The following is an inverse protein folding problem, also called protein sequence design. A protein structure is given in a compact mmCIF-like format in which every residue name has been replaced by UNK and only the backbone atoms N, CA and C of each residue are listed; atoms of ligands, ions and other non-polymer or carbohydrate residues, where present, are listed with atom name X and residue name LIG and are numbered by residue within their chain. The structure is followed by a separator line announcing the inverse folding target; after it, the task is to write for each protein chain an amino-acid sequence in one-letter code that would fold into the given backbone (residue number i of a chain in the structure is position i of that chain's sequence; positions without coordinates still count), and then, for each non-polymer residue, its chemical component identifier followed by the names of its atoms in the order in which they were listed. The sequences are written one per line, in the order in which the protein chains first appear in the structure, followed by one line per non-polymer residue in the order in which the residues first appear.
data_IF_315034359589
#
_entry.id   IF_315034359589
#
_cell.length_a   1.000
_cell.length_b   1.000
_cell.length_c   1.000
_cell.angle_alpha   90.00
_cell.angle_beta   90.00
_cell.angle_gamma   90.00
#
_symmetry.space_group_name_H-M   'P 1'
#
loop_
_entity.id
_entity.type
_entity.pdbx_description
1 polymer ?
#
# COMPACT_ATOMS: atom_id res chain seq x y z
N UNK A 1 -30.79 -1.38 -48.30
CA UNK A 1 -30.37 -0.59 -46.90
C UNK A 1 -30.80 -0.55 -45.82
N UNK A 2 -31.95 -1.03 -45.12
CA UNK A 2 -32.67 -0.57 -44.29
C UNK A 2 -32.60 -2.36 -43.56
N UNK A 3 -32.36 -3.36 -44.69
CA UNK A 3 -32.48 -5.03 -44.12
C UNK A 3 -30.74 -4.73 -43.63
N UNK A 4 -29.52 -4.24 -44.05
CA UNK A 4 -28.42 -4.17 -43.70
C UNK A 4 -28.08 -3.72 -42.43
N UNK A 5 -28.99 -2.32 -41.89
CA UNK A 5 -29.05 -2.27 -40.62
C UNK A 5 -29.79 -2.75 -39.41
N UNK A 6 -31.02 -3.75 -40.56
CA UNK A 6 -31.47 -4.67 -38.95
C UNK A 6 -30.35 -5.64 -38.65
N UNK A 7 -30.00 -6.17 -39.80
CA UNK A 7 -28.59 -7.19 -39.39
C UNK A 7 -27.71 -7.12 -38.70
N UNK A 8 -27.22 -5.97 -38.79
CA UNK A 8 -26.28 -5.08 -37.51
C UNK A 8 -26.14 -4.84 -36.25
N UNK A 9 -27.85 -4.25 -36.46
CA UNK A 9 -28.62 -4.32 -34.70
C UNK A 9 -28.89 -5.88 -34.09
N UNK A 10 -28.90 -6.69 -35.08
CA UNK A 10 -29.70 -7.82 -34.58
C UNK A 10 -27.81 -8.77 -34.09
N UNK A 11 -27.47 -8.67 -35.34
CA UNK A 11 -25.81 -8.81 -35.13
C UNK A 11 -25.10 -8.71 -33.68
N UNK A 12 -25.38 -7.10 -33.42
CA UNK A 12 -24.66 -6.44 -32.27
C UNK A 12 -25.59 -6.81 -31.09
N UNK A 13 -26.67 -6.91 -31.09
CA UNK A 13 -27.52 -7.72 -29.83
C UNK A 13 -27.39 -9.33 -29.75
N UNK A 14 -26.60 -10.12 -31.06
CA UNK A 14 -26.81 -11.37 -30.33
C UNK A 14 -25.00 -12.01 -30.23
N UNK A 15 -24.25 -10.58 -30.43
CA UNK A 15 -22.51 -10.51 -29.84
C UNK A 15 -22.47 -11.23 -28.19
N UNK A 16 -22.74 -11.98 -28.06
CA UNK A 16 -22.61 -12.24 -26.10
C UNK A 16 -21.49 -11.38 -25.81
N UNK A 17 -22.24 -10.20 -24.83
CA UNK A 17 -21.28 -9.57 -23.45
C UNK A 17 -20.75 -10.86 -23.28
N UNK A 18 -19.85 -11.52 -23.90
CA UNK A 18 -18.62 -11.92 -23.32
C UNK A 18 -17.77 -11.25 -22.77
N UNK A 19 -17.85 -10.62 -21.06
CA UNK A 19 -17.10 -10.24 -20.39
C UNK A 19 -15.92 -11.05 -20.62
N UNK A 20 -14.66 -10.56 -21.63
CA UNK A 20 -13.51 -11.77 -21.72
C UNK A 20 -12.94 -11.45 -19.66
N UNK A 21 -13.11 -12.77 -19.25
CA UNK A 21 -12.65 -12.78 -18.30
C UNK A 21 -11.03 -13.57 -17.88
N UNK A 22 -10.28 -12.30 -18.12
CA UNK A 22 -8.72 -12.77 -18.30
C UNK A 22 -8.97 -13.49 -17.17
N UNK A 23 -7.41 -13.94 -17.30
CA UNK A 23 -6.61 -14.89 -16.24
C UNK A 23 -5.19 -13.44 -15.80
N UNK A 24 -5.96 -13.62 -14.74
CA UNK A 24 -4.60 -12.12 -14.05
C UNK A 24 -3.71 -12.66 -12.99
N UNK A 25 -2.91 -12.94 -12.75
CA UNK A 25 -1.61 -13.13 -11.96
C UNK A 25 -1.31 -11.84 -11.35
N UNK A 26 -2.14 -11.69 -9.27
CA UNK A 26 -2.29 -10.81 -8.88
C UNK A 26 -1.05 -10.93 -7.79
N UNK A 27 0.02 -10.04 -7.40
CA UNK A 27 0.81 -10.62 -6.70
C UNK A 27 1.20 -9.20 -5.55
N UNK A 28 1.14 -9.41 -4.39
CA UNK A 28 1.28 -9.09 -3.14
C UNK A 28 2.54 -9.51 -2.19
N UNK A 29 3.56 -9.67 -3.00
CA UNK A 29 4.95 -10.62 -1.80
C UNK A 29 5.14 -10.09 -0.78
N UNK A 30 4.81 -8.60 -0.45
CA UNK A 30 5.26 -7.99 1.05
C UNK A 30 4.32 -8.38 2.31
N UNK A 31 4.49 -8.65 3.24
CA UNK A 31 4.18 -9.96 4.45
C UNK A 31 3.51 -8.26 5.09
N UNK A 32 3.41 -7.37 4.88
CA UNK A 32 2.87 -5.86 5.70
C UNK A 32 1.15 -6.05 5.25
N UNK A 33 0.30 -6.50 6.24
CA UNK A 33 -1.24 -6.64 6.71
C UNK A 33 -1.69 -4.97 5.66
N UNK A 34 -1.15 -4.28 6.39
CA UNK A 34 -1.82 -2.64 5.75
C UNK A 34 -1.56 -2.76 4.31
N UNK A 35 -0.37 -3.44 3.50
CA UNK A 35 -0.24 -3.22 1.98
C UNK A 35 -1.29 -4.16 1.61
N UNK A 36 -1.50 -5.79 1.91
CA UNK A 36 -2.45 -6.56 1.09
C UNK A 36 -4.60 -5.51 1.68
N UNK A 37 -4.24 -4.64 2.46
CA UNK A 37 -5.58 -4.17 2.69
C UNK A 37 -5.69 -3.50 1.41
N UNK A 38 -4.76 -2.61 0.98
CA UNK A 38 -4.85 -1.41 -0.12
C UNK A 38 -5.40 -2.91 -1.75
N UNK A 39 -4.65 -4.13 -1.53
CA UNK A 39 -4.27 -4.47 -2.90
C UNK A 39 -5.31 -5.49 -2.81
N UNK A 40 -6.42 -6.10 -1.98
CA UNK A 40 -7.34 -6.74 -1.79
C UNK A 40 -8.53 -5.87 -2.29
N UNK A 41 -8.58 -4.41 -2.65
CA UNK A 41 -9.90 -3.99 -3.15
C UNK A 41 -10.21 -4.02 -4.88
N UNK A 42 -8.73 -4.22 -4.75
CA UNK A 42 -8.74 -4.34 -6.37
C UNK A 42 -8.66 -5.41 -6.99
N UNK A 43 -8.55 -6.51 -6.01
CA UNK A 43 -8.35 -7.99 -6.74
C UNK A 43 -10.03 -8.15 -6.32
N UNK A 44 -10.78 -7.88 -5.15
CA UNK A 44 -12.31 -7.79 -5.02
C UNK A 44 -12.81 -7.38 -6.13
N UNK A 45 -12.67 -6.24 -6.86
CA UNK A 45 -13.04 -5.77 -8.02
C UNK A 45 -12.62 -6.48 -9.10
N UNK A 46 -11.69 -6.75 -9.14
CA UNK A 46 -11.52 -7.78 -10.43
C UNK A 46 -12.28 -9.25 -10.65
N UNK A 47 -12.33 -9.56 -9.11
CA UNK A 47 -13.73 -11.13 -9.82
C UNK A 47 -14.83 -10.79 -9.70
N UNK A 48 -14.81 -9.64 -8.85
CA UNK A 48 -16.94 -8.79 -9.66
C UNK A 48 -17.35 -8.63 -10.86
N UNK A 49 -15.89 -8.11 -11.40
CA UNK A 49 -16.17 -8.12 -12.73
C UNK A 49 -15.78 -9.65 -13.84
N UNK A 50 -15.97 -10.74 -12.84
CA UNK A 50 -16.05 -11.98 -13.89
C UNK A 50 -14.23 -12.75 -13.90
N UNK A 51 -13.25 -11.48 -13.81
CA UNK A 51 -11.63 -11.93 -14.03
C UNK A 51 -11.58 -13.53 -13.02
N UNK A 52 -10.76 -14.44 -13.64
CA UNK A 52 -9.76 -15.49 -12.66
C UNK A 52 -8.67 -14.83 -12.27
N UNK A 53 -8.51 -14.81 -10.86
CA UNK A 53 -7.36 -14.74 -10.49
C UNK A 53 -6.39 -15.56 -9.86
N UNK A 54 -5.61 -15.12 -9.82
CA UNK A 54 -4.61 -16.23 -9.22
C UNK A 54 -3.17 -15.13 -7.77
N UNK A 55 -3.80 -15.34 -6.98
CA UNK A 55 -3.21 -14.41 -5.71
C UNK A 55 -2.27 -14.95 -5.14
N UNK A 56 -0.66 -13.46 -5.36
CA UNK A 56 0.27 -14.44 -4.86
C UNK A 56 0.63 -13.70 -3.28
N UNK A 57 0.14 -14.34 -2.55
CA UNK A 57 0.22 -13.29 -1.01
C UNK A 57 0.59 -14.14 0.00
N UNK A 58 1.04 -13.07 1.28
CA UNK A 58 1.03 -13.82 2.36
C UNK A 58 -0.31 -13.55 3.52
N UNK A 59 -1.27 -13.08 3.09
CA UNK A 59 -2.79 -13.21 3.73
C UNK A 59 -3.68 -13.87 2.75
N UNK A 60 -4.14 -14.92 3.70
CA UNK A 60 -5.55 -15.61 3.10
C UNK A 60 -6.61 -14.48 2.87
N UNK A 61 -7.79 -14.50 2.07
CA UNK A 61 -8.98 -13.90 1.90
C UNK A 61 -9.52 -14.22 2.79
N UNK A 62 -10.40 -13.05 2.97
CA UNK A 62 -11.88 -13.61 4.03
C UNK A 62 -12.89 -14.09 3.87
N UNK A 63 -12.69 -14.35 2.24
CA UNK A 63 -14.10 -14.77 1.70
C UNK A 63 -13.59 -15.96 0.46
N UNK A 64 -14.25 -16.62 0.65
CA UNK A 64 -14.49 -17.60 -1.11
C UNK A 64 -15.25 -16.89 -1.98
N UNK A 65 -14.35 -17.74 -3.44
CA UNK A 65 -14.49 -16.57 -4.71
C UNK A 65 -14.24 -18.05 -5.28
N UNK A 66 -14.97 -18.54 -6.49
CA UNK A 66 -14.64 -19.43 -7.64
C UNK A 66 -13.63 -19.48 -8.09
N UNK A 67 -13.62 -18.47 -8.80
CA UNK A 67 -12.72 -17.78 -9.71
C UNK A 67 -11.07 -16.63 -8.82
N UNK A 68 -10.75 -17.70 -7.92
CA UNK A 68 -9.55 -16.91 -6.97
C UNK A 68 -8.84 -18.55 -6.78
N UNK A 69 -7.43 -18.39 -7.10
CA UNK A 69 -6.77 -19.23 -6.65
C UNK A 69 -5.68 -18.50 -5.82
N UNK A 70 -5.39 -18.68 -4.83
CA UNK A 70 -4.30 -18.34 -3.84
C UNK A 70 -3.32 -19.41 -3.70
N UNK A 71 -2.03 -18.65 -3.98
CA UNK A 71 -0.77 -19.32 -3.79
C UNK A 71 -0.01 -18.43 -2.21
N UNK A 72 -0.49 -18.77 -1.45
CA UNK A 72 -0.06 -18.06 -0.01
C UNK A 72 1.69 -18.70 0.42
N UNK A 73 2.13 -17.58 0.67
CA UNK A 73 3.80 -17.94 0.97
C UNK A 73 2.91 -17.89 3.08
N UNK A 74 3.73 -18.99 3.16
CA UNK A 74 4.00 -18.88 4.48
C UNK A 74 5.01 -19.96 5.09
N UNK A 75 5.11 -19.81 6.28
CA UNK A 75 5.37 -18.54 6.91
C UNK A 75 5.54 -17.28 6.39
N UNK A 76 4.99 -16.55 6.77
CA UNK A 76 4.83 -15.29 6.52
C UNK A 76 6.52 -14.44 6.52
N UNK A 77 7.19 -14.03 6.34
CA UNK A 77 8.79 -13.30 6.38
C UNK A 77 8.31 -12.06 7.68
N UNK A 78 9.28 -12.89 8.95
CA UNK A 78 9.35 -11.84 10.40
C UNK A 78 10.09 -10.30 10.44
N UNK A 79 9.43 -9.34 9.42
CA UNK A 79 10.00 -8.11 9.69
C UNK A 79 10.04 -7.86 10.96
N UNK A 80 9.40 -8.06 12.22
CA UNK A 80 10.10 -7.66 13.37
C UNK A 80 10.95 -8.46 14.26
N UNK A 81 11.82 -9.53 13.71
CA UNK A 81 12.74 -9.95 14.14
C UNK A 81 14.04 -9.38 13.48
N UNK A 82 13.85 -8.61 11.90
CA UNK A 82 14.92 -8.40 11.90
C UNK A 82 14.80 -6.24 12.28
N UNK A 83 13.87 -6.08 12.20
CA UNK A 83 13.61 -4.88 12.74
C UNK A 83 12.91 -4.59 13.74
N UNK A 84 13.11 -4.44 14.48
CA UNK A 84 12.42 -4.19 16.19
C UNK A 84 11.44 -3.23 15.96
N UNK A 85 9.93 -3.14 16.50
CA UNK A 85 9.17 -2.39 16.58
C UNK A 85 9.59 -0.78 17.36
N UNK A 86 10.09 -0.89 18.01
CA UNK A 86 10.55 0.12 18.86
C UNK A 86 11.18 0.89 18.04
N UNK A 87 12.17 1.17 17.10
CA UNK A 87 13.16 1.54 16.11
C UNK A 87 12.02 2.40 15.49
N UNK A 88 10.64 2.12 15.33
CA UNK A 88 9.77 2.96 14.38
C UNK A 88 10.05 4.06 15.33
N UNK A 89 9.31 4.06 16.69
CA UNK A 89 9.61 4.97 17.37
C UNK A 89 10.83 6.16 17.70
N UNK A 90 11.65 5.32 17.11
CA UNK A 90 12.93 6.30 17.37
C UNK A 90 13.88 6.65 15.90
N UNK A 91 13.04 6.23 14.90
CA UNK A 91 12.85 6.42 13.30
C UNK A 91 13.17 8.02 12.94
N UNK A 92 12.51 8.55 13.55
CA UNK A 92 12.97 10.30 13.27
C UNK A 92 14.10 10.80 14.07
N UNK A 93 15.01 10.00 14.83
CA UNK A 93 16.12 10.35 15.65
C UNK A 93 17.04 9.61 14.76
N UNK A 94 16.88 8.96 13.37
CA UNK A 94 17.67 7.99 12.83
C UNK A 94 18.39 8.77 11.00
N UNK A 95 19.20 8.61 10.62
CA UNK A 95 19.56 9.19 9.48
C UNK A 95 18.89 8.84 8.12
N UNK A 96 18.28 9.81 7.10
CA UNK A 96 17.44 9.52 6.51
C UNK A 96 18.12 7.96 5.46
N UNK A 97 19.43 8.30 5.50
CA UNK A 97 20.07 7.17 4.62
C UNK A 97 20.19 6.25 5.76
N UNK A 98 20.06 5.86 6.37
CA UNK A 98 19.81 4.67 7.21
C UNK A 98 18.62 4.39 7.09
N UNK A 99 17.61 4.69 7.08
CA UNK A 99 16.01 4.56 6.89
C UNK A 99 15.98 4.13 5.52
N UNK A 100 16.61 5.04 4.11
CA UNK A 100 16.71 4.47 3.01
C UNK A 100 17.14 3.36 2.69
N UNK A 101 18.35 3.13 3.97
CA UNK A 101 19.06 1.54 3.57
C UNK A 101 18.17 0.76 3.78
N UNK A 102 17.91 0.48 5.11
CA UNK A 102 16.83 -0.32 5.89
C UNK A 102 15.71 -0.71 4.66
N UNK A 103 14.77 0.01 4.42
CA UNK A 103 13.74 -0.39 2.98
C UNK A 103 14.34 -0.98 1.96
N UNK A 104 15.43 -0.71 1.45
CA UNK A 104 16.32 -1.91 0.40
C UNK A 104 16.79 -2.95 0.70
N UNK A 105 17.14 -3.04 2.51
CA UNK A 105 17.31 -4.42 2.78
C UNK A 105 15.91 -5.51 3.31
N UNK A 106 15.34 -4.45 3.70
CA UNK A 106 13.86 -5.22 4.05
C UNK A 106 13.03 -5.75 2.17
N UNK A 107 13.36 -5.02 1.81
CA UNK A 107 12.90 -5.70 0.03
C UNK A 107 13.50 -6.74 0.22
N UNK A 108 15.08 -6.65 -0.10
CA UNK A 108 15.76 -7.68 -0.48
C UNK A 108 15.70 -9.20 -0.02
N UNK A 109 15.44 -8.97 1.33
CA UNK A 109 15.21 -10.01 2.57
C UNK A 109 13.56 -10.72 1.86
N UNK A 110 13.18 -10.08 1.73
CA UNK A 110 11.21 -10.46 1.78
C UNK A 110 10.76 -10.74 0.62
N UNK A 111 11.72 -10.72 -0.54
CA UNK A 111 12.10 -10.94 -1.65
C UNK A 111 12.71 -12.40 -2.18
N UNK A 112 13.60 -12.38 -1.50
CA UNK A 112 14.42 -13.32 -1.25
C UNK A 112 13.07 -14.72 -0.78
N UNK A 113 12.88 -14.34 0.54
CA UNK A 113 11.88 -15.54 1.32
C UNK A 113 10.93 -15.94 0.44
N UNK A 114 10.33 -14.82 -0.26
CA UNK A 114 8.91 -14.85 -0.87
C UNK A 114 9.14 -16.27 -2.59
N UNK A 115 10.68 -15.80 -3.23
CA UNK A 115 10.80 -16.88 -3.94
C UNK A 115 11.62 -18.28 -3.69
N UNK A 116 12.02 -18.19 -2.67
CA UNK A 116 11.94 -19.20 -1.54
C UNK A 116 10.78 -20.68 -1.23
N UNK A 117 9.42 -19.45 -0.98
CA UNK A 117 8.52 -20.85 -0.59
C UNK A 117 8.54 -21.68 -1.82
N UNK A 118 7.87 -22.97 -1.45
CA UNK A 118 7.78 -24.15 -2.08
C UNK A 118 6.67 -23.71 -3.62
N UNK A 119 5.55 -23.11 -2.95
CA UNK A 119 4.47 -22.89 -3.89
C UNK A 119 4.65 -21.68 -5.11
N UNK A 120 5.54 -20.86 -4.78
CA UNK A 120 5.92 -19.80 -5.50
C UNK A 120 6.91 -20.39 -6.43
N UNK A 121 8.31 -21.36 -6.32
CA UNK A 121 9.01 -22.36 -6.95
C UNK A 121 8.25 -23.08 -8.08
N UNK A 122 6.97 -23.99 -7.50
CA UNK A 122 5.87 -24.15 -8.12
C UNK A 122 5.63 -23.63 -9.10
N UNK A 123 5.17 -22.63 -8.69
CA UNK A 123 4.31 -21.59 -10.49
C UNK A 123 5.65 -21.18 -10.74
N UNK A 124 7.01 -20.44 -10.52
CA UNK A 124 8.42 -20.90 -11.50
C UNK A 124 8.09 -21.96 -12.51
N UNK A 125 8.32 -22.77 -11.89
CA UNK A 125 8.75 -24.32 -12.36
C UNK A 125 7.25 -24.55 -13.35
N UNK A 126 6.23 -24.31 -13.13
CA UNK A 126 5.18 -24.23 -14.10
C UNK A 126 5.20 -24.00 -15.67
N UNK A 127 4.47 -25.61 -16.47
CA UNK A 127 4.53 -24.89 -17.59
C UNK A 127 3.07 -25.11 -18.99
N UNK A 128 1.89 -25.08 -17.97
CA UNK A 128 0.74 -25.18 -17.99
C UNK A 128 0.13 -24.44 -17.97
N UNK A 129 0.76 -23.07 -17.03
CA UNK A 129 -0.13 -21.85 -17.09
C UNK A 129 0.05 -20.61 -17.96
N UNK A 130 -1.01 -19.85 -18.10
CA UNK A 130 -0.73 -18.69 -18.79
C UNK A 130 -1.82 -17.65 -17.80
N UNK A 131 -1.47 -16.12 -18.55
CA UNK A 131 -1.95 -15.10 -17.62
C UNK A 131 -1.87 -14.21 -18.53
N UNK A 132 -3.11 -13.31 -18.82
CA UNK A 132 -3.21 -12.22 -19.73
C UNK A 132 -2.67 -10.93 -19.03
N UNK A 133 -2.75 -11.06 -18.26
CA UNK A 133 -1.98 -9.70 -17.33
C UNK A 133 -1.25 -9.78 -15.94
N UNK A 134 -0.14 -9.48 -15.75
CA UNK A 134 0.11 -9.49 -14.32
C UNK A 134 0.06 -8.10 -14.06
N UNK A 135 -0.57 -8.37 -12.18
CA UNK A 135 -0.69 -7.02 -11.05
C UNK A 135 0.39 -7.18 -10.28
N UNK A 136 1.32 -6.04 -10.12
CA UNK A 136 1.91 -6.31 -9.25
C UNK A 136 2.01 -5.48 -8.02
N UNK A 137 1.89 -5.59 -6.72
CA UNK A 137 2.65 -4.31 -5.89
C UNK A 137 3.84 -3.41 -6.48
N UNK A 138 3.48 -2.56 -6.49
CA UNK A 138 5.12 -1.61 -6.33
C UNK A 138 5.47 -1.06 -5.39
N UNK A 139 6.35 -2.03 -4.47
CA UNK A 139 6.59 -1.62 -3.26
C UNK A 139 8.07 -2.86 -2.99
N UNK A 140 9.18 -2.46 -3.77
CA UNK A 140 10.01 -3.25 -3.68
C UNK A 140 9.75 -4.82 -4.22
N UNK A 141 10.52 -5.79 -4.54
CA UNK A 141 10.03 -7.06 -5.21
C UNK A 141 10.60 -6.88 -6.65
N UNK A 142 11.11 -6.22 -7.56
CA UNK A 142 11.73 -6.23 -9.15
C UNK A 142 12.22 -7.49 -9.27
N UNK A 143 12.74 -8.34 -9.30
CA UNK A 143 12.92 -9.70 -9.00
C UNK A 143 11.92 -10.85 -9.77
N UNK A 144 10.35 -10.60 -9.10
CA UNK A 144 9.41 -10.89 -9.50
C UNK A 144 8.81 -10.31 -11.22
N UNK A 145 9.15 -9.42 -11.43
CA UNK A 145 8.43 -8.80 -12.78
C UNK A 145 9.25 -9.54 -13.66
N UNK A 146 10.25 -10.91 -13.10
CA UNK A 146 10.41 -11.92 -14.01
C UNK A 146 8.87 -13.26 -14.48
N UNK A 147 7.97 -12.91 -13.37
CA UNK A 147 6.84 -13.62 -13.76
C UNK A 147 6.38 -13.39 -15.18
N UNK A 148 6.31 -11.64 -15.41
CA UNK A 148 5.74 -11.00 -16.62
C UNK A 148 6.69 -11.66 -18.24
N UNK A 149 7.87 -12.23 -18.08
CA UNK A 149 8.58 -12.38 -19.28
C UNK A 149 8.77 -13.93 -19.06
N UNK A 150 8.52 -14.54 -17.86
CA UNK A 150 8.27 -16.38 -17.76
C UNK A 150 6.70 -16.21 -18.32
N UNK A 151 5.44 -15.52 -18.29
CA UNK A 151 4.29 -15.95 -18.99
C UNK A 151 3.65 -14.90 -20.18
N UNK A 152 4.88 -14.38 -20.52
CA UNK A 152 4.70 -12.96 -21.45
C UNK A 152 3.86 -12.04 -21.52
N UNK A 153 3.05 -12.12 -20.54
CA UNK A 153 1.99 -11.30 -19.89
C UNK A 153 2.26 -9.78 -20.18
N UNK A 154 1.63 -8.23 -20.39
CA UNK A 154 1.67 -7.50 -19.63
C UNK A 154 2.05 -6.89 -18.03
N UNK A 155 2.35 -6.15 -18.17
CA UNK A 155 2.53 -6.08 -16.35
C UNK A 155 1.61 -4.39 -15.99
N UNK A 156 0.45 -4.47 -14.92
CA UNK A 156 0.31 -3.08 -14.42
C UNK A 156 0.56 -3.36 -13.25
N UNK A 157 1.01 -2.35 -12.49
CA UNK A 157 1.51 -2.41 -11.18
C UNK A 157 0.93 -1.03 -10.26
N UNK A 158 1.02 -1.26 -8.44
CA UNK A 158 -0.30 -0.94 -7.50
C UNK A 158 0.31 -0.08 -7.04
N UNK A 159 0.68 1.08 -6.73
CA UNK A 159 1.38 1.64 -5.46
C UNK A 159 0.56 1.86 -4.14
N UNK A 160 1.20 1.16 -2.87
CA UNK A 160 0.73 0.84 -1.57
C UNK A 160 0.93 2.33 -0.64
N UNK A 161 1.97 2.98 -1.33
CA UNK A 161 2.41 4.24 -0.64
C UNK A 161 2.04 5.17 -2.00
N UNK A 162 2.49 6.50 -1.68
CA UNK A 162 2.64 7.96 -2.41
C UNK A 162 3.78 7.30 -3.34
N UNK A 163 3.97 8.68 -4.07
CA UNK A 163 5.46 8.63 -5.35
C UNK A 163 6.61 8.87 -4.55
N UNK A 164 7.23 7.83 -5.63
CA UNK A 164 8.83 7.73 -5.27
C UNK A 164 9.29 7.87 -6.88
N UNK A 165 10.49 7.97 -6.31
CA UNK A 165 11.27 8.97 -7.79
C UNK A 165 11.34 7.71 -8.75
N UNK A 166 11.98 6.34 -8.10
CA UNK A 166 11.77 5.34 -9.07
C UNK A 166 10.79 5.28 -9.74
N UNK A 167 9.44 5.27 -9.31
CA UNK A 167 8.24 4.82 -9.94
C UNK A 167 7.97 6.41 -11.35
N UNK A 168 8.44 7.41 -11.14
CA UNK A 168 8.56 8.37 -12.52
C UNK A 168 9.69 7.62 -13.39
N UNK A 169 10.73 7.13 -12.90
CA UNK A 169 11.53 6.84 -13.71
C UNK A 169 11.38 5.45 -14.70
N UNK A 170 10.69 4.78 -14.18
CA UNK A 170 10.09 3.72 -14.49
C UNK A 170 8.88 3.60 -15.53
N UNK A 171 7.97 4.98 -15.52
CA UNK A 171 7.50 5.33 -16.46
C UNK A 171 8.11 6.13 -17.16
N UNK A 172 8.89 6.42 -17.44
CA UNK A 172 9.75 7.96 -18.32
C UNK A 172 9.98 8.65 -17.82
N UNK A 173 9.06 9.92 -16.97
CA UNK A 173 9.64 10.57 -16.46
C UNK A 173 11.26 10.94 -15.80
N UNK A 174 11.35 12.06 -15.34
CA UNK A 174 12.33 12.60 -14.92
C UNK A 174 12.14 13.29 -13.42
N UNK A 175 12.22 12.94 -12.23
CA UNK A 175 11.98 13.66 -11.27
C UNK A 175 12.53 15.41 -10.60
N UNK A 176 11.68 16.29 -10.57
CA UNK A 176 12.53 17.68 -10.56
C UNK A 176 12.62 17.85 -8.95
N UNK A 177 13.96 17.41 -8.87
CA UNK A 177 14.32 17.30 -7.39
C UNK A 177 14.85 19.11 -6.62
N UNK A 178 14.61 19.65 -7.87
CA UNK A 178 15.03 20.97 -6.74
C UNK A 178 12.99 21.77 -6.33
N UNK A 179 12.39 21.07 -6.83
CA UNK A 179 11.22 20.98 -6.22
C UNK A 179 10.38 20.11 -5.56
N UNK A 180 10.41 18.84 -6.15
CA UNK A 180 9.98 17.74 -5.77
C UNK A 180 10.58 17.24 -4.46
N UNK A 181 10.28 17.02 -3.26
CA UNK A 181 11.03 16.18 -1.72
C UNK A 181 11.19 14.57 -2.16
N UNK A 182 12.04 13.85 -1.56
CA UNK A 182 12.45 13.14 -1.45
C UNK A 182 11.19 12.60 -0.58
N UNK A 183 10.85 11.34 -0.77
CA UNK A 183 9.73 10.26 -0.17
C UNK A 183 9.86 10.24 1.00
N UNK A 184 11.57 10.98 1.97
CA UNK A 184 11.67 10.28 3.09
C UNK A 184 11.43 11.62 4.11
N UNK A 185 11.46 12.82 2.89
CA UNK A 185 11.20 14.21 3.99
C UNK A 185 9.93 14.97 3.72
N UNK A 186 9.93 15.34 5.25
CA UNK A 186 8.91 16.40 5.51
C UNK A 186 8.77 17.54 4.84
N UNK A 187 9.35 17.84 3.73
CA UNK A 187 9.27 19.07 2.93
C UNK A 187 8.26 19.20 2.01
N UNK A 188 8.03 20.47 1.74
CA UNK A 188 6.88 20.85 0.48
C UNK A 188 7.57 21.27 -1.06
N UNK A 189 6.55 21.19 -1.58
CA UNK A 189 7.05 22.18 -3.12
C UNK A 189 7.96 23.47 -2.47
N UNK A 190 7.46 24.08 -1.32
CA UNK A 190 8.70 25.29 -1.07
C UNK A 190 9.49 24.68 0.13
N UNK A 191 10.88 24.78 -0.51
CA UNK A 191 12.17 24.54 -0.03
C UNK A 191 13.03 25.34 0.11
N UNK A 192 13.78 25.62 1.07
CA UNK A 192 14.76 26.98 0.79
C UNK A 192 16.19 26.16 0.10
N UNK A 193 16.82 26.87 -0.25
CA UNK A 193 18.60 26.84 -0.45
C UNK A 193 18.85 25.61 -0.51
N UNK A 194 19.24 25.41 1.05
CA UNK A 194 20.04 23.95 1.66
C UNK A 194 19.10 22.83 2.21
N UNK A 195 17.65 23.01 2.10
CA UNK A 195 16.66 21.66 1.85
C UNK A 195 16.62 21.30 0.88
N UNK A 196 16.46 22.25 -0.69
CA UNK A 196 16.60 21.97 -1.94
C UNK A 196 18.43 20.99 -1.93
N UNK A 197 19.04 21.26 -1.33
CA UNK A 197 20.29 21.16 -1.91
C UNK A 197 20.74 19.72 -1.30
N UNK A 198 20.13 19.61 0.03
CA UNK A 198 20.21 18.59 0.75
C UNK A 198 19.09 17.23 -0.05
N UNK A 199 18.08 17.71 0.14
CA UNK A 199 17.05 16.99 -1.40
C UNK A 199 17.72 16.26 -2.44
N UNK A 200 18.32 16.99 -3.07
CA UNK A 200 19.27 16.65 -4.38
C UNK A 200 20.24 15.66 -3.89
N UNK A 201 20.94 15.91 -2.78
CA UNK A 201 21.84 15.11 -2.54
C UNK A 201 21.43 13.76 -1.95
N UNK A 202 20.47 13.02 -1.49
CA UNK A 202 19.49 12.20 -0.79
C UNK A 202 18.48 11.72 -1.76
N UNK A 203 18.31 12.44 -3.10
CA UNK A 203 17.79 11.65 -3.93
C UNK A 203 18.83 11.27 -5.02
N UNK A 204 20.07 11.86 -5.27
CA UNK A 204 21.37 11.36 -6.29
C UNK A 204 21.39 9.88 -5.28
N UNK A 205 21.60 9.80 -3.91
CA UNK A 205 22.29 9.08 -2.83
C UNK A 205 21.19 7.82 -3.56
N UNK A 206 19.79 7.92 -3.08
CA UNK A 206 18.76 7.19 -3.48
C UNK A 206 18.87 6.62 -5.07
N UNK A 207 19.13 7.34 -6.08
CA UNK A 207 19.34 6.99 -7.23
C UNK A 207 20.60 5.95 -7.58
N UNK A 208 21.59 6.15 -7.17
CA UNK A 208 23.35 5.62 -6.76
C UNK A 208 22.55 4.56 -6.24
N UNK A 209 22.46 4.43 -5.24
CA UNK A 209 22.96 3.45 -4.68
C UNK A 209 21.72 2.17 -5.30
N UNK A 210 20.20 2.66 -5.44
CA UNK A 210 19.03 2.11 -6.25
C UNK A 210 19.93 1.20 -7.61
N UNK A 211 20.53 2.19 -8.06
CA UNK A 211 21.17 1.65 -9.77
C UNK A 211 22.37 0.51 -9.56
N UNK A 212 23.25 0.93 -8.92
CA UNK A 212 24.70 -0.32 -8.31
C UNK A 212 24.43 -1.24 -7.00
N UNK A 213 23.55 -0.99 -6.63
CA UNK A 213 23.62 -2.23 -5.29
C UNK A 213 22.39 -3.00 -5.24
N UNK A 214 21.03 -2.14 -5.40
CA UNK A 214 19.94 -2.60 -5.27
C UNK A 214 19.11 -3.57 -6.34
N UNK A 215 19.53 -3.15 -7.27
CA UNK A 215 18.81 -3.72 -8.72
C UNK A 215 19.83 -4.71 -9.40
N UNK A 216 21.46 -4.60 -8.83
CA UNK A 216 22.19 -5.92 -9.34
C UNK A 216 21.85 -6.90 -8.49
N UNK A 217 21.08 -6.95 -7.23
CA UNK A 217 21.07 -8.07 -5.96
C UNK A 217 19.39 -8.60 -6.61
N UNK A 218 18.88 -7.49 -7.13
CA UNK A 218 17.80 -8.30 -7.49
C UNK A 218 17.69 -8.69 -8.88
N UNK A 219 18.12 -8.52 -9.38
CA UNK A 219 18.95 -9.37 -11.23
C UNK A 219 19.02 -10.80 -10.94
N UNK A 220 20.78 -10.59 -9.56
CA UNK A 220 20.99 -12.04 -9.22
C UNK A 220 20.15 -13.04 -8.75
N UNK A 221 19.16 -12.76 -7.51
CA UNK A 221 18.17 -12.81 -7.52
C UNK A 221 16.84 -13.88 -8.52
N UNK A 222 16.89 -12.95 -9.47
CA UNK A 222 15.70 -13.19 -10.55
C UNK A 222 16.80 -14.55 -11.18
N UNK A 223 18.14 -14.46 -11.44
CA UNK A 223 18.79 -15.13 -12.30
C UNK A 223 19.10 -16.51 -11.06
N UNK A 224 19.40 -16.66 -10.12
CA UNK A 224 19.33 -18.00 -9.31
C UNK A 224 18.10 -18.52 -9.67
N UNK A 225 16.86 -17.94 -9.45
CA UNK A 225 15.36 -18.55 -8.78
C UNK A 225 15.10 -19.00 -10.42
N UNK A 226 15.38 -18.33 -11.26
CA UNK A 226 14.29 -18.29 -12.89
C UNK A 226 14.91 -19.50 -13.89
N UNK A 227 16.95 -19.01 -14.06
CA UNK A 227 17.31 -19.31 -14.72
C UNK A 227 17.64 -21.35 -14.89
N UNK A 228 17.23 -21.71 -15.96
CA UNK A 228 17.48 -23.32 -16.05
C UNK A 228 15.66 -23.37 -16.32
N UNK A 229 14.86 -22.71 -16.06
CA UNK A 229 13.06 -22.97 -15.17
C UNK A 229 12.25 -22.00 -16.60
N UNK A 230 13.10 -20.96 -17.26
CA UNK A 230 12.68 -20.35 -18.04
C UNK A 230 13.18 -20.79 -19.21
N UNK A 231 12.69 -20.84 -20.53
CA UNK A 231 13.12 -20.62 -21.83
C UNK A 231 13.80 -19.45 -22.09
N UNK A 232 15.31 -19.50 -22.86
CA UNK A 232 15.98 -18.23 -23.20
C UNK A 232 16.53 -17.66 -22.47
N UNK A 233 16.95 -16.21 -22.68
CA UNK A 233 18.07 -15.55 -22.19
C UNK A 233 17.25 -15.16 -20.64
N UNK A 234 17.08 -14.92 -19.44
CA UNK A 234 16.66 -14.33 -18.86
C UNK A 234 16.81 -12.70 -18.96
N UNK A 235 15.64 -11.32 -19.28
CA UNK A 235 15.75 -9.99 -19.61
C UNK A 235 16.55 -9.68 -18.27
N UNK A 236 17.42 -8.42 -18.22
CA UNK A 236 17.96 -7.48 -16.92
C UNK A 236 16.41 -7.46 -16.52
N UNK A 237 16.25 -7.68 -15.11
CA UNK A 237 14.84 -6.67 -14.18
C UNK A 237 15.14 -5.34 -14.60
N UNK A 238 15.63 -4.60 -14.53
CA UNK A 238 15.73 -2.71 -14.95
C UNK A 238 15.35 -2.76 -16.55
N UNK A 239 15.00 -4.07 -17.44
CA UNK A 239 14.76 -3.77 -18.61
C UNK A 239 12.83 -4.00 -18.09
N UNK A 240 12.72 -5.07 -17.67
CA UNK A 240 11.04 -5.16 -16.87
C UNK A 240 10.25 -4.12 -16.25
N UNK A 241 10.86 -3.49 -15.35
CA UNK A 241 10.42 -2.30 -15.09
C UNK A 241 10.23 -1.20 -16.00
N UNK A 242 11.11 -0.95 -17.09
CA UNK A 242 10.07 -0.28 -18.34
C UNK A 242 9.45 -0.63 -19.18
N UNK A 243 8.90 -2.07 -18.65
CA UNK A 243 7.50 -2.59 -19.92
C UNK A 243 6.53 -1.96 -18.82
N UNK A 244 6.30 -1.82 -17.26
CA UNK A 244 5.39 -1.65 -16.79
C UNK A 244 4.38 -0.38 -17.60
N UNK A 245 3.09 -0.71 -17.93
CA UNK A 245 2.28 0.02 -19.23
C UNK A 245 1.29 0.96 -18.35
N UNK A 246 1.47 0.38 -16.88
CA UNK A 246 0.68 0.95 -15.88
C UNK A 246 0.19 0.80 -14.33
N UNK A 247 0.33 1.99 -13.48
CA UNK A 247 0.54 1.98 -12.24
C UNK A 247 -0.57 3.02 -12.14
N UNK A 248 -1.37 2.42 -11.25
CA UNK A 248 -2.25 2.60 -10.34
C UNK A 248 -1.53 3.13 -8.96
N UNK A 249 -1.47 4.77 -8.48
CA UNK A 249 -0.70 5.13 -7.16
C UNK A 249 -1.79 5.41 -6.02
N UNK A 250 -1.75 5.17 -4.65
CA UNK A 250 -2.19 5.09 -3.85
C UNK A 250 -2.40 7.05 -3.27
N UNK A 251 -2.76 7.48 -4.38
CA UNK A 251 -2.52 9.24 -4.58
C UNK A 251 -3.57 10.01 -4.77
N UNK A 252 -3.65 10.99 -4.39
CA UNK A 252 -4.47 11.96 -4.78
C UNK A 252 -3.93 13.60 -5.19
N UNK A 253 -4.41 14.06 -5.87
CA UNK A 253 -3.59 15.29 -6.48
C UNK A 253 -3.94 16.80 -5.40
N UNK A 254 -5.03 16.27 -4.93
CA UNK A 254 -5.16 16.95 -3.66
C UNK A 254 -4.27 17.20 -2.48
N UNK A 255 -3.83 16.43 -2.47
CA UNK A 255 -2.64 15.75 -0.86
C UNK A 255 -1.11 15.98 -1.68
N UNK A 256 -1.01 15.53 -2.98
CA UNK A 256 0.39 15.87 -3.16
C UNK A 256 1.21 17.51 -3.51
N UNK A 257 2.28 17.22 -3.35
CA UNK A 257 2.66 18.19 -3.75
C UNK A 257 2.67 17.94 -5.67
N UNK A 258 2.95 19.22 -6.13
CA UNK A 258 2.84 19.20 -8.07
C UNK A 258 4.02 18.16 -8.48
N UNK A 259 3.71 17.24 -9.03
CA UNK A 259 4.52 16.40 -9.51
C UNK A 259 4.13 15.70 -11.45
N UNK A 260 5.22 15.90 -12.06
CA UNK A 260 5.02 15.25 -13.14
C UNK A 260 3.97 13.89 -13.46
N UNK A 261 3.35 14.25 -14.56
CA UNK A 261 2.04 13.02 -14.54
C UNK A 261 2.33 12.56 -16.22
N UNK A 262 1.48 11.58 -16.94
CA UNK A 262 1.23 10.79 -18.07
C UNK A 262 0.26 9.70 -17.88
N UNK A 263 -0.59 9.66 -18.85
CA UNK A 263 -1.88 8.14 -19.00
C UNK A 263 -1.87 7.13 -18.16
N UNK A 264 -0.24 6.66 -18.49
CA UNK A 264 -0.30 5.29 -17.79
C UNK A 264 -0.22 5.42 -16.15
N UNK A 265 0.34 6.94 -15.33
CA UNK A 265 0.28 7.15 -14.33
C UNK A 265 -0.99 7.59 -13.46
N UNK A 266 -1.93 6.61 -13.31
CA UNK A 266 -2.96 7.31 -12.61
C UNK A 266 -3.29 7.35 -10.67
N UNK A 267 -3.48 8.21 -10.35
CA UNK A 267 -3.95 8.83 -8.88
C UNK A 267 -4.86 7.96 -8.60
N UNK A 268 -5.23 6.72 -7.63
CA UNK A 268 -6.53 6.19 -7.05
C UNK A 268 -6.28 6.26 -5.89
N UNK A 269 -5.99 7.32 -5.03
CA UNK A 269 -6.13 7.55 -3.50
C UNK A 269 -7.36 7.81 -3.16
N UNK A 270 -7.73 6.91 -2.02
CA UNK A 270 -9.45 6.98 -1.78
C UNK A 270 -10.02 5.99 -1.77
N UNK A 271 -9.40 4.67 -2.90
CA UNK A 271 -10.68 3.79 -2.89
C UNK A 271 -11.04 2.70 -1.82
N UNK A 272 -10.32 2.48 -1.05
CA UNK A 272 -10.98 1.82 0.34
C UNK A 272 -11.74 2.74 1.25
N UNK A 273 -12.12 4.12 1.35
CA UNK A 273 -13.29 4.65 1.73
C UNK A 273 -14.62 4.57 1.05
N UNK A 274 -15.10 3.88 1.68
CA UNK A 274 -16.49 3.20 1.32
C UNK A 274 -18.28 4.17 2.38
N UNK A 275 -19.00 3.55 1.65
CA UNK A 275 -20.26 4.89 2.25
C UNK A 275 -20.05 3.95 4.04
N UNK A 276 -20.33 5.23 4.69
CA UNK A 276 -20.15 4.72 5.98
C UNK A 276 -21.08 4.13 6.82
N UNK A 277 -21.36 2.69 7.60
CA UNK A 277 -22.30 1.97 7.84
C UNK A 277 -22.59 2.42 9.51
N UNK A 278 -23.91 2.20 9.41
CA UNK A 278 -24.28 2.72 10.95
C UNK A 278 -23.55 1.80 12.36
N UNK A 279 -22.91 2.78 13.02
CA UNK A 279 -21.94 2.59 14.14
C UNK A 279 -23.00 1.56 15.17
N UNK A 280 -22.39 0.49 15.71
CA UNK A 280 -22.48 -0.05 17.01
C UNK A 280 -23.66 0.59 17.65
N UNK A 281 -24.35 0.50 18.51
CA UNK A 281 -25.15 1.21 19.06
C UNK A 281 -24.79 2.00 20.61
N UNK A 282 -23.71 1.25 21.33
CA UNK A 282 -23.03 1.83 22.07
C UNK A 282 -21.45 2.69 21.91
N UNK A 283 -21.47 2.43 20.75
CA UNK A 283 -20.62 4.06 19.99
C UNK A 283 -21.22 5.08 19.18
N UNK A 284 -22.33 4.96 18.97
CA UNK A 284 -22.88 5.92 18.50
C UNK A 284 -23.67 6.63 19.59
N UNK A 285 -23.99 5.78 20.55
CA UNK A 285 -24.48 6.56 22.03
C UNK A 285 -23.64 7.46 22.37
N UNK A 286 -21.77 6.91 22.32
CA UNK A 286 -20.86 7.37 23.24
C UNK A 286 -20.50 8.98 22.39
N UNK A 287 -20.80 9.02 20.84
CA UNK A 287 -20.32 9.80 19.71
C UNK A 287 -21.26 11.01 20.30
N UNK A 288 -22.79 10.41 20.32
CA UNK A 288 -24.30 11.41 20.11
C UNK A 288 -24.01 12.21 21.71
N UNK A 289 -23.86 11.70 22.71
CA UNK A 289 -23.98 12.25 23.73
C UNK A 289 -22.84 12.87 24.50
N UNK A 290 -21.62 13.25 22.97
CA UNK A 290 -20.23 13.69 23.57
C UNK A 290 -20.84 15.66 23.80
N UNK A 291 -20.89 16.31 24.53
CA UNK A 291 -21.22 17.66 24.85
C UNK A 291 -20.56 18.84 23.93
N UNK A 292 -19.16 18.17 23.99
CA UNK A 292 -17.94 18.94 23.54
C UNK A 292 -17.63 18.66 22.41
N UNK A 293 -17.97 16.97 22.04
CA UNK A 293 -17.37 17.14 20.45
C UNK A 293 -16.24 15.69 21.03
N UNK A 294 -16.04 14.84 20.18
CA UNK A 294 -14.99 13.81 20.37
C UNK A 294 -13.66 13.55 19.83
N UNK A 295 -12.59 13.62 20.23
CA UNK A 295 -11.35 13.11 20.05
C UNK A 295 -11.17 12.01 19.22
N UNK A 296 -11.09 11.29 18.27
CA UNK A 296 -10.45 10.37 17.87
C UNK A 296 -9.06 10.27 17.96
N UNK A 297 -8.40 9.21 18.33
CA UNK A 297 -7.32 8.77 18.63
C UNK A 297 -6.81 7.54 17.93
N UNK A 298 -5.87 7.26 16.53
CA UNK A 298 -5.50 6.14 16.31
C UNK A 298 -4.27 5.96 16.09
N UNK A 299 -3.43 4.66 16.30
CA UNK A 299 -2.09 4.68 15.60
C UNK A 299 -1.87 3.87 14.57
N UNK A 300 -3.28 3.23 13.87
CA UNK A 300 -3.48 2.30 13.08
C UNK A 300 -3.05 1.35 12.84
N UNK A 301 -2.96 0.29 12.45
CA UNK A 301 -2.91 -1.32 12.66
C UNK A 301 -1.02 -1.48 12.55
N UNK A 302 -0.12 -0.96 12.12
CA UNK A 302 1.48 -1.55 12.73
C UNK A 302 1.78 -0.71 13.54
N UNK A 303 1.92 0.52 13.90
CA UNK A 303 2.24 1.69 15.18
C UNK A 303 1.05 1.13 15.89
N UNK A 304 1.05 -0.06 17.07
CA UNK A 304 0.53 -0.18 18.06
C UNK A 304 0.12 0.26 19.08
N UNK A 305 -0.90 0.97 19.73
CA UNK A 305 -0.65 1.85 20.82
C UNK A 305 -0.52 1.28 22.43
N UNK A 306 -0.14 -0.39 21.82
CA UNK A 306 0.43 -1.09 23.69
C UNK A 306 1.87 -1.09 23.45
N UNK A 307 2.39 -0.93 22.08
CA UNK A 307 3.73 -0.83 21.73
C UNK A 307 4.82 0.39 21.95
N UNK A 308 3.73 1.34 22.59
CA UNK A 308 3.88 2.43 23.14
C UNK A 308 5.36 2.68 24.12
N UNK A 309 6.28 3.27 24.79
CA UNK A 309 6.83 3.26 26.51
C UNK A 309 5.64 3.44 27.18
N UNK A 310 5.53 3.08 28.33
CA UNK A 310 4.68 3.72 29.45
C UNK A 310 4.86 5.12 29.80
N UNK A 311 5.64 5.47 30.03
CA UNK A 311 5.84 6.59 30.31
C UNK A 311 5.29 7.92 28.74
N UNK A 312 5.49 7.69 27.85
CA UNK A 312 4.44 8.55 26.83
C UNK A 312 2.80 7.85 26.72
N UNK A 313 2.80 6.96 27.33
CA UNK A 313 0.73 6.29 27.20
C UNK A 313 0.31 7.84 28.53
N UNK A 314 1.26 7.70 29.71
CA UNK A 314 0.68 8.75 31.02
C UNK A 314 0.70 9.83 30.52
N UNK A 315 2.05 10.77 29.83
CA UNK A 315 1.77 11.90 29.15
C UNK A 315 0.17 11.98 28.67
N UNK A 316 -0.20 11.10 27.12
CA UNK A 316 -0.71 10.97 26.15
C UNK A 316 -2.28 11.54 27.27
N UNK A 317 -2.49 10.21 28.38
CA UNK A 317 -3.21 10.14 29.16
C UNK A 317 -3.66 11.55 30.32
N UNK A 318 -2.33 12.12 30.51
CA UNK A 318 -2.57 13.68 31.01
C UNK A 318 -2.70 14.43 30.39
N UNK A 319 -2.36 15.00 29.26
CA UNK A 319 -3.16 15.71 28.30
C UNK A 319 -4.28 15.28 28.26
N UNK A 320 -5.16 14.18 27.65
CA UNK A 320 -6.41 13.87 27.23
C UNK A 320 -7.46 14.55 28.77
N UNK A 321 -6.93 14.02 30.09
CA UNK A 321 -7.84 14.25 30.70
C UNK A 321 -7.96 15.52 31.13
N UNK A 322 -7.39 16.83 30.72
CA UNK A 322 -7.47 18.31 30.63
C UNK A 322 -8.10 18.66 29.63
N UNK A 323 -8.75 17.85 28.92
CA UNK A 323 -9.45 18.41 27.15
C UNK A 323 -11.13 17.96 27.84
N UNK A 324 -12.03 19.18 27.06
CA UNK A 324 -13.61 19.31 27.41
C UNK A 324 -13.91 18.04 26.54
N UNK A 325 -13.36 17.61 25.60
CA UNK A 325 -13.86 16.71 24.99
C UNK A 325 -13.46 14.95 25.16
N UNK A 326 -14.79 14.48 24.90
CA UNK A 326 -14.47 12.94 25.04
C UNK A 326 -13.90 12.83 24.08
N UNK A 327 -12.65 11.39 24.15
CA UNK A 327 -11.41 11.02 23.69
C UNK A 327 -11.83 9.52 23.53
N UNK A 328 -11.70 8.59 22.42
CA UNK A 328 -12.33 7.61 21.89
C UNK A 328 -10.55 7.01 21.24
N UNK A 329 -9.86 6.23 21.67
CA UNK A 329 -8.74 5.73 21.37
C UNK A 329 -8.60 4.35 20.89
N UNK A 330 -8.09 4.07 20.15
CA UNK A 330 -7.76 3.02 19.45
C UNK A 330 -6.74 2.02 20.00
N UNK A 331 -6.93 1.33 20.85
CA UNK A 331 -6.43 0.58 21.99
C UNK A 331 -5.93 -0.89 21.96
N UNK A 332 -5.05 -1.41 21.83
CA UNK A 332 -5.11 -3.25 21.41
C UNK A 332 -5.62 -3.79 23.05
N UNK A 333 -5.32 -3.79 24.10
CA UNK A 333 -5.81 -4.04 25.27
C UNK A 333 -6.15 -3.25 26.42
N UNK A 334 -6.60 -3.94 27.66
CA UNK A 334 -7.19 -3.15 28.87
C UNK A 334 -6.04 -2.52 29.72
N UNK A 335 -4.58 -3.10 29.26
CA UNK A 335 -3.38 -2.85 30.28
C UNK A 335 -3.11 -1.23 30.47
N UNK A 336 -3.85 -0.38 30.27
CA UNK A 336 -3.85 0.95 30.44
C UNK A 336 -4.43 0.92 32.03
N UNK A 337 -3.25 1.45 32.60
CA UNK A 337 -4.00 1.95 33.90
C UNK A 337 -5.24 2.44 34.36
N UNK A 338 -5.42 3.90 35.09
CA UNK A 338 -6.39 4.48 35.37
C UNK A 338 -6.34 5.65 34.30
N UNK A 339 -7.75 5.26 33.60
CA UNK A 339 -7.85 6.01 32.09
C UNK A 339 -9.10 7.19 33.00
N UNK A 340 -8.56 8.20 32.40
CA UNK A 340 -9.25 9.80 32.87
C UNK A 340 -11.09 9.00 32.53
N UNK A 341 -12.06 9.86 33.36
CA UNK A 341 -13.66 10.09 32.80
C UNK A 341 -13.64 10.35 31.14
N UNK A 342 -13.29 10.88 30.77
CA UNK A 342 -13.18 11.12 29.70
C UNK A 342 -12.75 10.32 28.28
N UNK A 343 -12.17 9.57 28.79
CA UNK A 343 -10.98 8.75 27.65
C UNK A 343 -11.88 7.25 27.43
N UNK A 344 -12.43 6.60 26.89
CA UNK A 344 -12.44 5.57 26.19
C UNK A 344 -11.63 4.76 25.42
N UNK A 345 -11.49 3.44 25.94
CA UNK A 345 -10.40 2.88 24.89
C UNK A 345 -11.29 1.61 24.31
N UNK A 346 -10.95 1.21 22.94
CA UNK A 346 -11.03 0.00 22.67
C UNK A 346 -10.06 -0.48 21.50
N UNK A 347 -10.09 -2.03 21.20
CA UNK A 347 -9.40 -2.66 20.44
C UNK A 347 -9.60 -2.32 18.98
N UNK A 348 -10.79 -2.46 18.96
CA UNK A 348 -11.42 -2.13 17.30
C UNK A 348 -12.15 -1.27 17.00
N UNK A 349 -12.10 -0.68 16.54
CA UNK A 349 -12.87 0.95 16.01
C UNK A 349 -12.97 1.44 14.47
N UNK A 350 -14.50 0.90 13.72
CA UNK A 350 -15.11 1.49 12.55
C UNK A 350 -14.33 2.60 12.01
N UNK A 351 -13.01 2.72 11.75
CA UNK A 351 -12.06 4.08 11.59
C UNK A 351 -12.72 4.87 10.66
N UNK A 352 -13.19 4.68 9.21
CA UNK A 352 -14.01 5.35 8.45
C UNK A 352 -15.45 6.02 8.74
N UNK A 353 -16.21 5.39 9.77
CA UNK A 353 -17.85 5.34 9.98
C UNK A 353 -17.37 6.30 11.21
N UNK A 354 -16.32 6.22 11.66
CA UNK A 354 -16.42 7.21 13.19
C UNK A 354 -15.76 8.34 12.27
N UNK A 355 -14.87 8.77 11.85
CA UNK A 355 -14.79 10.11 10.79
C UNK A 355 -15.59 10.75 10.22
N UNK A 356 -16.73 9.58 9.52
CA UNK A 356 -17.95 10.42 9.10
C UNK A 356 -18.89 11.06 10.18
N UNK A 357 -18.87 10.74 11.35
CA UNK A 357 -19.89 11.48 12.53
C UNK A 357 -19.55 12.89 12.81
N UNK A 358 -20.18 13.52 13.07
CA UNK A 358 -20.03 15.29 13.03
C UNK A 358 -19.98 15.59 13.72
N UNK A 359 -19.82 14.78 15.35
CA UNK A 359 -19.62 14.72 16.39
C UNK A 359 -17.84 14.77 16.79
N UNK A 360 -16.96 14.00 15.74
CA UNK A 360 -15.49 13.83 15.93
C UNK A 360 -15.48 15.13 15.42
N UNK A 361 -14.47 16.01 16.19
CA UNK A 361 -13.38 16.99 16.12
C UNK A 361 -12.49 16.74 15.70
N UNK A 362 -11.64 16.25 16.01
CA UNK A 362 -10.04 15.85 15.75
C UNK A 362 -9.53 14.24 15.29
N UNK A 363 -8.97 14.16 14.70
CA UNK A 363 -8.19 12.99 14.31
C UNK A 363 -7.21 13.13 14.64
N UNK A 364 -6.29 12.82 16.06
CA UNK A 364 -4.74 12.44 16.47
C UNK A 364 -4.59 11.05 15.37
N UNK A 365 -3.56 11.36 14.56
CA UNK A 365 -2.98 9.92 14.12
C UNK A 365 -1.49 10.04 14.27
N UNK A 366 -1.00 8.45 13.53
CA UNK A 366 0.53 8.21 13.24
C UNK A 366 0.65 8.92 11.68
N UNK A 367 -0.10 9.90 11.09
CA UNK A 367 -0.08 10.35 9.89
C UNK A 367 -0.14 9.11 8.69
N UNK A 368 -0.62 7.80 8.89
CA UNK A 368 -0.86 6.67 8.24
C UNK A 368 -1.56 6.98 6.83
N UNK A 369 -1.15 6.76 5.57
CA UNK A 369 -1.64 7.25 4.30
C UNK A 369 -3.34 7.16 4.53
N UNK A 370 -3.71 5.78 4.97
CA UNK A 370 -5.55 5.22 4.91
C UNK A 370 -6.06 6.42 5.57
N UNK A 371 -5.54 6.24 7.42
CA UNK A 371 -6.33 7.30 7.98
C UNK A 371 -6.46 9.11 7.52
N UNK A 372 -5.27 9.40 7.18
CA UNK A 372 -5.11 10.50 6.10
C UNK A 372 -5.96 11.02 5.36
N UNK A 373 -6.03 9.98 4.55
CA UNK A 373 -7.17 9.88 3.21
C UNK A 373 -8.41 10.12 3.90
N UNK A 374 -8.46 9.05 4.80
CA UNK A 374 -10.26 9.40 5.79
C UNK A 374 -10.20 10.26 6.10
N UNK A 375 -9.20 10.91 6.61
CA UNK A 375 -9.85 11.93 7.70
C UNK A 375 -10.34 13.39 6.52
N UNK A 376 -9.21 13.20 5.24
CA UNK A 376 -9.31 14.34 4.68
C UNK A 376 -10.59 14.48 3.95
N UNK A 377 -11.42 13.24 3.60
CA UNK A 377 -12.27 12.82 2.80
C UNK A 377 -13.70 13.52 3.66
N UNK A 378 -13.29 13.08 5.27
CA UNK A 378 -14.40 13.82 6.30
C UNK A 378 -14.66 14.94 6.53
N UNK A 379 -13.25 15.47 6.11
CA UNK A 379 -13.43 17.23 6.79
C UNK A 379 -12.78 16.99 8.30
N UNK A 380 -12.38 16.15 8.66
CA UNK A 380 -12.16 16.00 9.90
C UNK A 380 -10.49 16.66 10.00
N UNK A 381 -10.29 17.79 10.88
CA UNK A 381 -8.82 18.62 11.25
C UNK A 381 -7.76 17.29 11.96
N UNK A 382 -6.54 16.95 11.82
CA UNK A 382 -5.38 16.26 12.26
C UNK A 382 -4.73 16.22 12.83
N UNK A 383 -4.20 15.50 13.63
CA UNK A 383 -2.96 16.30 14.78
C UNK A 383 -2.05 15.18 14.27
#
# INVERSE_FOLDING_TARGET
MQLCWLLLAVAALLMPITSNAFNILFMGPFPAPSHWMWLEHFLRELLQRGHHVTAVTNHRAKYQHENLTEIIIDPPFDIPYYFPKENIFKMRFASDFQNLQMWWHVGLLTTEHALNDPKVKSLIASKNLDFDLMVMEQFFHESFLMFAHKFKCPIATLGTMGYADNMDHTMGLLTPWAVIPHLLLSHTDQMSFTQRAYNTYLSLYDAVMRRWYYMPKMQEMAERHFSGLIEGPLPHVRQLEKNISLMLINSHRSLDVPRPSMPGLINVGGIHIKTPKPLPQDLQNYLDNSTHGVVYFSLGSYMKSIDMPKEKINLILSAFSQLKQDVLWKFENSSVGHLPPNVKIQSWLPQNDILAHPNVKVFITHGGIFGTQEGIHWGVPML
#
